data_IF_846917249134
#
_entry.id   IF_846917249134
#
_cell.length_a   1.000
_cell.length_b   1.000
_cell.length_c   1.000
_cell.angle_alpha   90.00
_cell.angle_beta   90.00
_cell.angle_gamma   90.00
#
_symmetry.space_group_name_H-M   'P 1'
#
loop_
_entity.id
_entity.type
_entity.pdbx_description
1 polymer ?
#
# COMPACT_ATOMS: atom_id res chain seq x y z
N UNK A 1 3.48 12.65 -7.37
CA UNK A 1 4.08 11.70 -7.86
C UNK A 1 4.20 12.13 -9.38
N UNK A 2 4.14 13.47 -9.93
CA UNK A 2 3.86 14.33 -11.02
C UNK A 2 3.00 13.82 -11.33
N UNK A 3 2.83 13.76 -12.75
CA UNK A 3 1.61 13.67 -13.27
C UNK A 3 0.97 12.11 -13.22
N UNK A 4 1.27 11.45 -12.17
CA UNK A 4 0.20 10.56 -11.53
C UNK A 4 -0.56 10.79 -11.08
N UNK A 5 -1.91 9.91 -11.80
CA UNK A 5 -3.47 9.83 -10.93
C UNK A 5 -3.38 8.76 -10.12
N UNK A 6 -4.05 8.71 -8.79
CA UNK A 6 -4.82 7.24 -8.26
C UNK A 6 -5.18 6.45 -9.19
N UNK A 7 -4.40 5.03 -8.99
CA UNK A 7 -4.57 3.84 -10.07
C UNK A 7 -3.74 3.89 -11.24
N UNK A 8 -3.07 5.12 -11.50
CA UNK A 8 -2.12 5.09 -12.64
C UNK A 8 -0.74 3.98 -12.35
N UNK A 9 -0.30 3.33 -13.73
CA UNK A 9 0.53 2.23 -13.37
C UNK A 9 1.75 2.44 -14.53
N UNK A 10 3.21 2.25 -14.31
CA UNK A 10 4.39 2.54 -14.99
C UNK A 10 5.28 1.59 -14.78
N UNK A 11 5.25 0.93 -16.48
CA UNK A 11 5.96 -0.66 -16.37
C UNK A 11 7.50 0.21 -15.92
N UNK A 12 8.15 -0.86 -15.38
CA UNK A 12 10.20 -0.52 -15.38
C UNK A 12 10.57 -2.04 -15.17
N UNK A 13 10.86 -2.44 -16.56
CA UNK A 13 11.31 -4.06 -16.56
C UNK A 13 10.65 -4.70 -16.07
N UNK A 14 10.84 -5.64 -15.42
CA UNK A 14 9.61 -6.27 -15.38
C UNK A 14 9.01 -6.42 -14.04
N UNK A 15 8.89 -5.18 -13.96
CA UNK A 15 8.34 -4.73 -12.44
C UNK A 15 7.37 -3.76 -13.10
N UNK A 16 6.24 -3.53 -12.02
CA UNK A 16 5.11 -2.15 -12.46
C UNK A 16 5.17 -1.10 -11.29
N UNK A 17 5.27 -0.16 -10.92
CA UNK A 17 4.91 0.94 -10.02
C UNK A 17 3.80 1.52 -10.42
N UNK A 18 3.18 1.55 -9.00
CA UNK A 18 1.80 1.63 -8.43
C UNK A 18 1.60 3.20 -7.97
N UNK A 19 0.98 4.27 -8.48
CA UNK A 19 0.17 5.22 -7.22
C UNK A 19 -1.06 4.92 -6.87
N UNK A 20 -0.97 4.11 -5.43
CA UNK A 20 -2.52 3.95 -5.15
C UNK A 20 -3.20 5.54 -4.79
N UNK A 21 -3.16 6.48 -4.78
CA UNK A 21 -3.73 7.30 -4.02
C UNK A 21 -2.76 7.92 -3.19
N UNK A 22 -3.25 8.95 -2.20
CA UNK A 22 -2.68 9.53 -0.78
C UNK A 22 -2.60 8.58 -0.07
N UNK A 23 -1.77 8.18 0.82
CA UNK A 23 -1.81 7.13 2.62
C UNK A 23 -1.19 7.70 2.91
N UNK A 24 0.17 7.18 3.17
CA UNK A 24 1.18 7.49 4.51
C UNK A 24 1.36 8.65 4.28
N UNK A 25 1.94 9.07 2.36
CA UNK A 25 1.67 10.29 2.27
C UNK A 25 1.06 10.85 0.89
N UNK A 26 1.00 11.89 0.20
CA UNK A 26 0.73 12.38 -0.78
C UNK A 26 1.29 11.99 -2.04
N UNK A 27 2.42 11.67 -1.78
CA UNK A 27 2.99 10.71 -3.08
C UNK A 27 3.43 9.18 -2.93
N UNK A 28 2.93 8.45 -2.48
CA UNK A 28 3.31 7.45 -1.68
C UNK A 28 3.17 6.41 -2.80
N UNK A 29 4.11 5.56 -3.03
CA UNK A 29 4.46 4.59 -4.56
C UNK A 29 4.62 3.27 -4.26
N UNK A 30 3.57 2.09 -4.73
CA UNK A 30 3.53 0.82 -4.51
C UNK A 30 4.74 0.15 -5.48
N UNK A 31 5.48 -0.81 -5.58
CA UNK A 31 5.72 -1.90 -6.73
C UNK A 31 4.95 -2.92 -6.63
N UNK A 32 4.97 -3.68 -7.86
CA UNK A 32 4.10 -4.84 -8.28
C UNK A 32 5.14 -5.56 -8.70
N UNK A 33 5.59 -7.16 -8.07
CA UNK A 33 6.75 -8.09 -9.12
C UNK A 33 5.75 -8.66 -9.07
N UNK A 34 5.48 -8.90 -10.50
CA UNK A 34 4.05 -10.25 -10.93
C UNK A 34 4.70 -11.80 -11.10
N UNK A 35 6.36 -11.91 -11.23
CA UNK A 35 6.63 -12.99 -11.25
C UNK A 35 6.57 -14.11 -9.78
N UNK A 36 6.91 -12.92 -8.49
CA UNK A 36 6.36 -13.51 -7.35
C UNK A 36 5.46 -13.30 -6.54
N UNK A 37 4.58 -12.96 -7.64
CA UNK A 37 3.07 -12.03 -6.68
C UNK A 37 3.12 -11.22 -5.97
N UNK A 38 4.15 -10.37 -5.62
CA UNK A 38 4.28 -9.92 -4.31
C UNK A 38 3.54 -8.53 -4.76
N UNK A 39 3.26 -7.71 -3.97
CA UNK A 39 3.04 -6.30 -4.16
C UNK A 39 4.01 -5.63 -2.90
N UNK A 40 5.05 -4.85 -3.04
CA UNK A 40 5.70 -3.85 -2.12
C UNK A 40 4.93 -2.29 -2.41
N UNK A 41 4.16 -2.98 -0.70
CA UNK A 41 3.21 -1.75 -0.56
C UNK A 41 4.20 -0.09 0.28
N UNK A 42 4.98 -0.59 0.71
CA UNK A 42 6.33 0.61 1.80
C UNK A 42 5.18 0.80 2.79
N UNK A 43 6.01 2.18 3.22
CA UNK A 43 4.87 2.61 4.61
C UNK A 43 3.15 2.95 3.97
N UNK A 44 2.85 2.75 3.09
CA UNK A 44 1.06 2.44 2.92
C UNK A 44 0.59 1.48 3.11
N UNK A 45 1.49 0.04 3.97
CA UNK A 45 0.72 -1.14 4.22
C UNK A 45 1.80 -1.30 5.86
N UNK A 46 0.87 -1.47 6.42
CA UNK A 46 1.60 -2.01 7.91
C UNK A 46 1.77 -3.58 8.40
N UNK A 47 2.51 -3.82 9.40
CA UNK A 47 2.81 -5.32 9.66
C UNK A 47 2.03 -5.68 9.89
N UNK A 48 1.83 -7.27 10.16
CA UNK A 48 0.48 -8.17 11.28
C UNK A 48 1.09 -7.47 12.73
N UNK A 49 2.44 -7.46 12.77
CA UNK A 49 2.52 -7.23 14.41
C UNK A 49 2.01 -5.31 14.43
N UNK A 50 1.88 -4.76 13.69
CA UNK A 50 2.36 -2.92 14.11
C UNK A 50 0.60 -3.27 14.83
N UNK A 51 0.97 -2.15 15.85
CA UNK A 51 -0.61 -1.77 16.63
C UNK A 51 -1.01 -0.56 16.08
N UNK A 52 -0.55 0.27 15.74
CA UNK A 52 -0.34 1.51 15.73
C UNK A 52 -0.01 2.12 14.17
N UNK A 53 -0.69 2.92 13.68
CA UNK A 53 -0.03 3.62 12.40
C UNK A 53 1.34 4.30 12.52
N UNK A 54 1.72 4.76 13.67
CA UNK A 54 3.02 4.94 13.69
C UNK A 54 2.97 6.58 13.62
N UNK A 55 3.72 7.11 12.53
CA UNK A 55 4.10 8.75 12.53
C UNK A 55 3.02 8.39 11.14
N UNK A 56 2.20 9.55 11.35
CA UNK A 56 1.19 9.99 10.59
C UNK A 56 0.98 11.43 10.21
N UNK A 57 2.42 12.30 10.13
CA UNK A 57 2.25 13.68 10.34
C UNK A 57 2.39 13.89 8.66
N UNK A 58 2.35 13.31 7.42
CA UNK A 58 2.36 13.78 6.18
C UNK A 58 1.23 12.60 5.58
N UNK A 59 0.59 11.90 6.39
CA UNK A 59 -0.40 10.86 6.05
C UNK A 59 -1.53 11.90 6.05
N UNK A 60 -3.02 11.00 5.25
CA UNK A 60 -3.94 11.54 4.81
C UNK A 60 -4.42 9.97 5.13
N UNK A 61 -5.31 10.48 6.12
CA UNK A 61 -6.04 9.42 6.75
C UNK A 61 -7.54 9.30 5.84
N UNK A 62 -8.11 10.83 6.03
CA UNK A 62 -9.18 9.87 4.57
C UNK A 62 -9.04 8.93 3.32
N UNK A 63 -7.72 9.76 2.59
CA UNK A 63 -7.87 8.79 1.49
C UNK A 63 -7.65 7.48 1.59
N UNK A 64 -6.56 7.24 2.67
CA UNK A 64 -5.70 5.71 2.82
C UNK A 64 -6.51 4.99 2.65
N UNK A 65 -7.86 4.60 3.54
CA UNK A 65 -8.39 3.10 2.90
C UNK A 65 -8.91 2.96 1.43
N UNK A 66 -9.11 4.41 0.64
CA UNK A 66 -9.46 4.02 -0.86
C UNK A 66 -7.94 3.84 -1.44
N UNK A 67 -7.02 4.22 -1.02
CA UNK A 67 -5.98 4.10 -1.59
C UNK A 67 -5.67 2.75 -1.64
N UNK A 68 -5.61 1.90 0.13
CA UNK A 68 -5.52 0.31 -0.32
C UNK A 68 -6.41 -0.37 -0.93
N UNK A 69 -7.89 -0.10 -0.88
CA UNK A 69 -8.66 -0.61 -1.79
C UNK A 69 -8.40 -1.07 -3.06
N UNK A 70 -7.95 0.54 -3.39
CA UNK A 70 -7.11 0.68 -5.09
C UNK A 70 -6.40 -0.49 -5.08
N UNK A 71 -5.58 -0.73 -4.40
CA UNK A 71 -4.28 -1.27 -4.92
C UNK A 71 -4.70 -3.13 -4.41
N UNK A 72 -5.60 -3.32 -3.27
CA UNK A 72 -6.20 -4.63 -3.74
C UNK A 72 -6.76 -5.17 -5.15
N UNK A 73 -7.93 -3.86 -4.87
CA UNK A 73 -8.57 -4.15 -6.30
C UNK A 73 -7.71 -4.49 -7.75
N UNK A 74 -6.40 -3.44 -7.67
CA UNK A 74 -5.49 -3.51 -8.99
C UNK A 74 -4.80 -4.54 -8.69
N UNK A 75 -4.75 -5.21 -7.82
CA UNK A 75 -3.87 -6.83 -8.29
C UNK A 75 -4.62 -7.71 -7.09
N UNK A 76 -5.45 -8.47 -8.04
CA UNK A 76 -6.25 -9.91 -7.12
C UNK A 76 -5.16 -11.19 -6.81
N UNK A 77 -4.43 -10.78 -7.76
CA UNK A 77 -3.09 -12.13 -7.97
C UNK A 77 -2.37 -11.90 -6.89
N UNK A 78 -2.09 -11.07 -6.25
CA UNK A 78 -1.51 -10.91 -4.86
C UNK A 78 -0.78 -11.51 -3.72
N UNK A 79 -0.39 -12.31 -3.96
CA UNK A 79 -0.28 -13.67 -3.19
C UNK A 79 0.73 -13.11 -1.63
N UNK A 80 1.69 -12.06 -2.12
CA UNK A 80 2.51 -11.68 -0.74
C UNK A 80 2.50 -10.41 -0.95
N UNK A 81 2.47 -9.79 0.34
CA UNK A 81 2.35 -8.24 0.54
C UNK A 81 3.87 -7.84 1.59
N UNK A 82 4.41 -7.08 0.96
CA UNK A 82 5.57 -6.53 1.82
C UNK A 82 5.61 -4.67 2.59
N UNK A 83 5.27 -5.07 3.52
CA UNK A 83 5.16 -3.22 4.77
C UNK A 83 6.07 -2.95 4.32
N UNK A 84 6.50 -1.68 4.90
CA UNK A 84 7.12 -0.67 4.81
C UNK A 84 8.44 -1.32 5.77
N UNK A 85 7.51 -1.89 7.19
CA UNK A 85 8.50 -2.44 8.66
C UNK A 85 8.37 -3.69 8.88
N UNK A 86 9.22 -4.35 9.61
CA UNK A 86 8.24 -5.77 9.66
C UNK A 86 8.13 -7.01 8.11
N UNK A 87 7.60 -8.25 9.15
CA UNK A 87 7.72 -9.07 7.55
C UNK A 87 6.99 -9.11 7.10
N UNK A 88 7.57 -9.48 5.84
CA UNK A 88 6.38 -10.11 4.40
C UNK A 88 4.98 -11.11 5.29
N UNK A 89 3.73 -10.73 4.59
CA UNK A 89 2.52 -11.45 5.02
C UNK A 89 2.27 -11.50 3.41
N UNK A 90 0.87 -11.77 3.71
CA UNK A 90 -0.25 -11.80 3.00
C UNK A 90 -1.18 -10.74 2.53
N UNK A 91 -2.28 -11.08 1.89
CA UNK A 91 -3.08 -9.65 1.54
C UNK A 91 -3.43 -9.16 2.52
N UNK A 92 -3.87 -10.01 4.24
CA UNK A 92 -4.66 -9.44 5.20
C UNK A 92 -3.45 -8.25 5.86
N UNK A 93 -2.98 -8.03 5.46
CA UNK A 93 -2.11 -7.09 6.04
C UNK A 93 -2.51 -5.72 5.36
N UNK A 94 -3.12 -5.85 3.69
CA UNK A 94 -3.77 -4.78 3.76
C UNK A 94 -5.19 -4.05 4.58
N UNK A 95 -5.67 -5.27 4.76
CA UNK A 95 -7.08 -5.13 5.91
C UNK A 95 -6.82 -4.90 6.78
N UNK A 96 -5.54 -5.43 7.74
CA UNK A 96 -5.15 -5.03 8.83
C UNK A 96 -4.54 -3.56 8.91
N UNK A 97 -4.05 -3.07 7.96
CA UNK A 97 -4.13 -1.55 7.98
C UNK A 97 -5.26 -0.25 7.53
N UNK A 98 -5.90 -1.26 7.10
CA UNK A 98 -7.41 -0.35 7.32
C UNK A 98 -8.12 -0.18 8.68
N UNK A 99 -7.71 -1.40 9.33
CA UNK A 99 -8.37 -1.88 10.25
C UNK A 99 -7.80 -0.66 11.27
N UNK A 100 -6.34 -0.40 11.41
CA UNK A 100 -5.71 0.26 12.23
C UNK A 100 -5.72 1.68 12.29
N UNK A 101 -6.20 2.07 10.61
CA UNK A 101 -6.86 3.54 10.41
C UNK A 101 -8.23 4.14 11.02
N UNK A 102 -9.19 3.24 10.89
CA UNK A 102 -9.97 3.13 11.57
C UNK A 102 -10.03 3.16 13.29
N UNK A 103 -9.02 3.00 13.84
CA UNK A 103 -8.75 2.98 15.26
C UNK A 103 -8.22 3.85 15.84
N UNK A 104 -7.62 4.35 14.65
CA UNK A 104 -6.56 5.77 14.68
C UNK A 104 -7.66 7.14 14.79
N UNK A 105 -8.84 7.12 13.88
CA UNK A 105 -9.53 8.43 13.96
C UNK A 105 -10.39 8.20 15.18
#
# INVERSE_FOLDING_TARGET
>A
VGDLMPGDTVPFGTVEIFYPGAAHTQDNLMVWLPQSRLLAGGCAVKSATAKTMGNIADADLEEWPASIRRASDTYPEAEWVLPGHGAIGGRELLLHTTQLIEETE
#
